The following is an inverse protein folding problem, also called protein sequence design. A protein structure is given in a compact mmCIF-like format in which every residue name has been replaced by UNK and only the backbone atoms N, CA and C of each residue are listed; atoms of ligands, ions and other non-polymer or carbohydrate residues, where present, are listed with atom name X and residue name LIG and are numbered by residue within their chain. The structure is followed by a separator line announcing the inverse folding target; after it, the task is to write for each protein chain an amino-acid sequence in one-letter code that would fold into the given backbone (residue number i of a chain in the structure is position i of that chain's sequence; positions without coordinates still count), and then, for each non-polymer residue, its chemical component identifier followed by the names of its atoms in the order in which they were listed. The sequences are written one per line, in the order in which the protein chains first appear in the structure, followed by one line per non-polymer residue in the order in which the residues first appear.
data_IF_109338737231
#
_entry.id   IF_109338737231
#
_cell.length_a   1.000
_cell.length_b   1.000
_cell.length_c   1.000
_cell.angle_alpha   90.00
_cell.angle_beta   90.00
_cell.angle_gamma   90.00
#
_symmetry.space_group_name_H-M   'P 1'
#
loop_
_entity.id
_entity.type
_entity.pdbx_description
1 polymer ?
#
# COMPACT_ATOMS: atom_id res chain seq x y z
N UNK A 1 6.54 -9.16 12.80
CA UNK A 1 6.13 -8.60 11.95
C UNK A 1 6.49 -6.57 12.84
N UNK A 2 6.53 -6.19 12.13
CA UNK A 2 7.16 -4.53 12.79
C UNK A 2 6.08 -3.67 11.11
N UNK A 3 5.61 -2.58 12.17
CA UNK A 3 4.76 -2.02 11.51
C UNK A 3 5.18 -0.24 11.47
N UNK A 4 5.48 0.57 10.78
CA UNK A 4 5.70 2.37 11.07
C UNK A 4 4.81 2.74 10.09
N UNK A 5 3.78 3.86 10.41
CA UNK A 5 2.91 4.01 10.05
C UNK A 5 3.23 5.90 9.94
N UNK A 6 2.85 6.75 8.78
CA UNK A 6 3.14 8.19 8.55
C UNK A 6 2.15 8.36 8.11
N UNK A 7 1.40 9.20 8.54
CA UNK A 7 0.42 10.52 8.32
C UNK A 7 0.60 11.55 7.98
N UNK A 8 -0.20 12.00 6.61
CA UNK A 8 0.24 13.26 5.46
C UNK A 8 -0.81 14.02 6.12
N UNK A 9 -1.54 15.11 6.51
CA UNK A 9 -2.65 15.89 6.41
C UNK A 9 -2.81 16.71 6.97
N UNK A 10 -4.05 17.73 6.51
CA UNK A 10 -4.17 18.87 6.99
C UNK A 10 -4.22 19.07 8.33
N UNK A 11 -4.45 20.65 8.86
CA UNK A 11 -4.61 21.56 9.87
C UNK A 11 -5.85 20.97 10.79
N UNK A 12 -6.66 20.30 10.00
CA UNK A 12 -7.95 19.21 10.62
C UNK A 12 -8.01 17.90 10.65
N UNK A 13 -6.71 17.54 10.98
CA UNK A 13 -6.01 16.06 10.45
C UNK A 13 -7.05 15.26 9.45
N UNK A 14 -7.23 15.63 8.13
CA UNK A 14 -7.76 15.10 7.22
C UNK A 14 -6.94 14.71 6.51
N UNK A 15 -6.55 13.17 6.49
CA UNK A 15 -5.62 12.66 5.22
C UNK A 15 -5.64 12.94 4.31
N UNK A 16 -4.32 13.48 3.94
CA UNK A 16 -4.07 13.38 2.00
C UNK A 16 -3.19 12.17 2.02
N UNK A 17 -2.21 11.76 2.52
CA UNK A 17 -1.80 10.79 2.44
C UNK A 17 -1.14 10.07 3.44
N UNK A 18 -1.03 8.37 3.42
CA UNK A 18 -0.17 7.16 4.51
C UNK A 18 0.86 6.64 3.90
N UNK A 19 1.63 6.49 4.65
CA UNK A 19 2.97 5.46 4.69
C UNK A 19 2.82 4.80 5.23
N UNK A 20 2.75 3.32 5.05
CA UNK A 20 2.74 2.34 5.85
C UNK A 20 3.73 1.37 5.12
N UNK A 21 4.76 1.43 6.15
CA UNK A 21 5.88 0.58 5.87
C UNK A 21 5.89 -0.64 7.04
N UNK A 22 6.07 -2.09 6.33
CA UNK A 22 5.92 -3.06 7.14
C UNK A 22 7.03 -4.25 6.94
N UNK A 23 7.69 -4.64 7.63
CA UNK A 23 8.88 -6.02 7.97
C UNK A 23 8.24 -6.99 8.64
N UNK A 24 8.15 -7.93 7.66
CA UNK A 24 7.99 -9.19 7.62
C UNK A 24 8.99 -10.81 7.42
N UNK A 25 8.82 -11.31 8.46
CA UNK A 25 9.86 -12.28 8.10
C UNK A 25 8.72 -13.70 8.86
N UNK A 26 8.94 -15.16 7.90
CA UNK A 26 8.26 -16.56 8.23
C UNK A 26 9.22 -16.58 9.18
N UNK A 27 8.63 -17.25 10.44
CA UNK A 27 9.18 -17.76 11.55
C UNK A 27 10.02 -19.18 11.25
N UNK A 28 11.04 -19.81 11.89
CA UNK A 28 11.58 -20.70 11.77
C UNK A 28 11.32 -21.79 11.91
N UNK A 29 9.77 -22.36 12.43
CA UNK A 29 9.19 -23.18 12.56
C UNK A 29 8.61 -23.67 11.52
N UNK A 30 8.30 -22.58 10.46
CA UNK A 30 7.84 -22.98 9.07
C UNK A 30 8.58 -22.68 7.87
N UNK A 31 9.47 -23.44 7.76
CA UNK A 31 11.01 -23.70 7.22
C UNK A 31 10.48 -23.58 5.48
N UNK A 32 9.34 -23.56 4.83
CA UNK A 32 9.45 -24.08 3.72
C UNK A 32 7.94 -23.26 3.46
N UNK A 33 7.77 -22.16 4.26
CA UNK A 33 6.35 -21.33 3.53
C UNK A 33 7.47 -19.84 2.79
N UNK A 34 7.03 -19.70 2.01
CA UNK A 34 7.59 -18.56 1.17
C UNK A 34 6.42 -17.41 0.93
N UNK A 35 6.70 -16.47 0.57
CA UNK A 35 6.28 -14.84 0.24
C UNK A 35 5.57 -15.24 -1.41
N UNK A 36 4.57 -15.49 -2.04
CA UNK A 36 4.33 -15.57 -3.68
C UNK A 36 3.12 -14.19 -3.95
N UNK A 37 3.88 -13.57 -4.95
CA UNK A 37 3.73 -12.21 -5.27
C UNK A 37 3.21 -12.50 -6.99
N UNK A 38 3.57 -13.74 -7.41
CA UNK A 38 3.37 -13.90 -9.01
C UNK A 38 2.25 -13.39 -9.93
N UNK A 39 1.11 -12.87 -9.48
CA UNK A 39 -0.08 -12.11 -9.45
C UNK A 39 0.33 -10.43 -9.73
N UNK A 40 1.22 -10.05 -9.01
CA UNK A 40 1.49 -8.66 -9.19
C UNK A 40 2.28 -8.56 -10.00
N UNK A 41 2.54 -7.39 -10.66
CA UNK A 41 3.47 -6.50 -11.39
C UNK A 41 4.70 -6.14 -11.01
N UNK A 42 5.56 -6.17 -12.10
CA UNK A 42 7.01 -5.86 -11.19
C UNK A 42 8.09 -4.87 -11.77
N UNK A 43 8.10 -4.05 -11.27
CA UNK A 43 9.01 -2.56 -11.52
C UNK A 43 9.98 -2.37 -10.68
N UNK A 44 11.05 -1.41 -11.01
CA UNK A 44 12.26 -0.80 -10.67
C UNK A 44 12.26 -0.10 -9.67
N UNK A 45 12.65 0.30 -8.41
CA UNK A 45 12.69 1.62 -7.81
C UNK A 45 13.66 1.47 -6.81
N UNK A 46 14.84 2.30 -7.38
CA UNK A 46 16.01 2.91 -7.31
C UNK A 46 16.71 1.34 -7.20
N UNK A 47 17.08 0.63 -8.11
CA UNK A 47 17.45 -0.64 -8.05
C UNK A 47 17.15 -1.74 -7.99
N UNK A 48 16.28 -2.38 -6.70
CA UNK A 48 15.38 -3.20 -6.47
C UNK A 48 14.18 -3.74 -7.07
N UNK A 49 14.27 -4.72 -7.51
CA UNK A 49 12.82 -5.07 -8.11
C UNK A 49 11.94 -5.08 -7.34
N UNK A 50 10.36 -4.77 -6.97
CA UNK A 50 9.34 -4.67 -6.19
C UNK A 50 8.30 -5.24 -6.47
N UNK A 51 7.51 -5.83 -6.42
CA UNK A 51 6.50 -6.37 -6.68
C UNK A 51 5.43 -5.14 -6.30
N UNK A 52 4.43 -4.93 -7.67
CA UNK A 52 3.14 -3.81 -6.98
C UNK A 52 2.01 -3.90 -7.50
N UNK A 53 0.92 -3.23 -6.45
CA UNK A 53 -0.70 -3.76 -7.25
C UNK A 53 -1.61 -2.80 -6.93
N UNK A 54 -2.17 -1.85 -7.56
CA UNK A 54 -2.37 -0.81 -6.74
C UNK A 54 -3.86 -0.86 -6.96
N UNK A 55 -4.85 -0.09 -5.98
CA UNK A 55 -6.45 -0.37 -5.64
C UNK A 55 -6.94 0.81 -5.24
N UNK A 56 -8.37 0.91 -5.71
CA UNK A 56 -8.84 1.78 -4.72
C UNK A 56 -9.97 1.30 -3.96
N UNK A 57 -10.51 1.94 -2.65
CA UNK A 57 -11.86 1.61 -2.12
C UNK A 57 -12.09 2.48 -1.14
N UNK A 58 -13.46 2.24 -0.28
CA UNK A 58 -13.69 3.13 0.54
C UNK A 58 -12.84 2.96 1.75
N UNK A 59 -12.95 4.05 2.21
CA UNK A 59 -11.77 4.63 3.57
C UNK A 59 -12.04 4.08 4.31
N UNK A 60 -13.97 3.81 4.50
CA UNK A 60 -14.30 3.78 5.70
C UNK A 60 -14.49 2.18 5.79
N UNK A 61 -14.46 1.44 4.64
CA UNK A 61 -14.47 -0.17 4.46
C UNK A 61 -13.75 -0.83 5.81
N UNK A 62 -14.94 -1.90 5.86
CA UNK A 62 -14.35 -2.45 7.57
C UNK A 62 -13.37 -3.73 7.09
N UNK A 63 -12.44 -3.68 7.67
CA UNK A 63 -11.44 -4.73 7.43
C UNK A 63 -11.57 -6.29 8.38
N UNK A 64 -10.78 -7.04 7.85
CA UNK A 64 -10.84 -8.17 8.52
C UNK A 64 -10.26 -7.81 9.73
N UNK A 65 -11.10 -8.83 10.97
CA UNK A 65 -10.87 -8.91 11.96
C UNK A 65 -9.69 -9.42 12.23
N UNK A 66 -8.85 -9.00 13.29
CA UNK A 66 -7.02 -9.26 13.46
C UNK A 66 -6.42 -9.41 12.43
N UNK A 67 -6.44 -8.38 11.16
CA UNK A 67 -5.92 -7.78 10.31
C UNK A 67 -4.79 -7.00 10.59
N UNK A 68 -3.59 -7.24 10.15
CA UNK A 68 -2.60 -5.52 9.94
C UNK A 68 -3.52 -4.28 9.56
N UNK A 69 -4.21 -4.70 8.53
CA UNK A 69 -4.93 -3.38 8.22
C UNK A 69 -5.81 -2.70 9.38
N UNK A 70 -6.71 -3.76 10.33
CA UNK A 70 -7.70 -3.29 11.14
C UNK A 70 -6.22 -2.76 12.20
N UNK A 71 -5.14 -3.28 12.56
CA UNK A 71 -4.44 -2.57 13.33
C UNK A 71 -4.02 -1.50 12.89
N UNK A 72 -3.75 -1.16 11.93
CA UNK A 72 -3.09 0.18 11.54
C UNK A 72 -4.34 1.44 11.46
N UNK A 73 -5.49 1.08 10.56
CA UNK A 73 -6.60 1.96 10.95
C UNK A 73 -6.98 2.24 12.30
N UNK A 74 -7.00 1.64 13.29
CA UNK A 74 -7.48 1.93 14.56
C UNK A 74 -6.05 2.64 14.38
N UNK A 75 -5.47 2.93 15.06
CA UNK A 75 -3.62 3.27 15.10
C UNK A 75 -4.33 5.09 14.44
N UNK A 76 -4.56 4.91 13.08
CA UNK A 76 -4.52 6.43 12.59
C UNK A 76 -6.12 6.99 13.26
N UNK A 77 -6.83 6.31 13.32
CA UNK A 77 -8.52 6.33 13.84
C UNK A 77 -7.96 7.49 15.74
N UNK A 78 -7.28 6.57 16.58
CA UNK A 78 -7.01 6.70 17.51
C UNK A 78 -5.92 8.07 17.36
N UNK A 79 -5.13 8.19 17.33
CA UNK A 79 -4.34 9.67 16.75
C UNK A 79 -5.10 10.72 16.22
N UNK A 80 -7.00 10.75 16.11
CA UNK A 80 -7.52 11.34 16.00
C UNK A 80 -7.71 12.07 14.70
N UNK A 81 -6.82 11.41 13.74
CA UNK A 81 -7.10 11.42 12.14
C UNK A 81 -8.31 10.58 11.11
N UNK A 82 -8.57 11.57 10.11
CA UNK A 82 -9.58 11.14 9.71
C UNK A 82 -9.06 10.64 8.46
N UNK A 83 -9.77 9.56 7.71
CA UNK A 83 -9.47 9.18 6.70
C UNK A 83 -10.06 9.40 5.37
N UNK A 84 -9.95 9.78 3.99
CA UNK A 84 -10.91 9.94 3.26
C UNK A 84 -12.29 8.93 3.08
N UNK A 85 -13.14 9.75 2.41
CA UNK A 85 -14.18 8.55 1.97
C UNK A 85 -14.00 7.61 0.99
N UNK A 86 -12.95 7.81 0.66
CA UNK A 86 -12.27 7.27 -0.84
C UNK A 86 -10.89 6.79 -1.06
N UNK A 87 -9.94 6.03 -1.08
CA UNK A 87 -8.70 5.89 -1.53
C UNK A 87 -8.20 5.21 -2.26
N UNK A 88 -6.89 5.57 -3.06
CA UNK A 88 -6.58 4.85 -3.52
C UNK A 88 -5.12 4.43 -3.25
N UNK A 89 -4.50 3.51 -3.39
CA UNK A 89 -3.12 2.73 -2.82
C UNK A 89 -2.34 2.14 -3.94
N UNK A 90 -1.05 2.09 -3.64
CA UNK A 90 -0.17 1.37 -4.28
C UNK A 90 0.36 0.61 -3.22
N UNK A 91 0.83 -0.99 -3.21
CA UNK A 91 0.94 -1.74 -2.54
C UNK A 91 2.48 -2.15 -3.21
N UNK A 92 3.85 -1.94 -2.71
CA UNK A 92 4.96 -2.01 -2.81
C UNK A 92 5.79 -3.04 -2.27
N UNK A 93 6.44 -4.32 -2.91
CA UNK A 93 7.25 -5.04 -1.91
C UNK A 93 8.47 -5.55 -2.66
N UNK A 94 9.12 -5.57 -1.54
CA UNK A 94 10.48 -6.07 -2.41
C UNK A 94 10.55 -7.31 -1.37
N UNK A 95 11.41 -8.23 -2.11
CA UNK A 95 11.74 -9.60 -1.37
C UNK A 95 13.12 -9.68 -1.61
N UNK A 96 14.11 -9.57 0.07
CA UNK A 96 15.14 -8.59 0.12
C UNK A 96 16.31 -10.13 0.01
N UNK A 97 16.07 -10.95 -0.49
CA UNK A 97 16.46 -12.43 -1.16
C UNK A 97 15.91 -13.46 -1.54
N UNK A 98 16.52 -14.28 -2.64
CA UNK A 98 16.08 -15.59 -3.10
C UNK A 98 15.16 -16.63 -2.62
N UNK A 99 15.26 -16.64 -0.72
CA UNK A 99 14.93 -17.61 -0.11
C UNK A 99 13.17 -16.77 -0.02
N UNK A 100 12.41 -15.93 -0.48
CA UNK A 100 11.68 -15.08 -0.52
C UNK A 100 10.71 -15.63 0.93
N UNK A 101 11.79 -15.62 1.81
CA UNK A 101 10.96 -15.69 3.52
C UNK A 101 11.04 -14.26 4.79
N UNK A 102 11.34 -13.23 3.46
CA UNK A 102 11.36 -12.14 4.38
C UNK A 102 11.29 -10.99 3.36
N UNK A 103 9.88 -10.04 3.73
CA UNK A 103 9.67 -8.87 2.59
C UNK A 103 10.02 -7.43 3.81
N UNK A 104 9.88 -6.29 2.48
CA UNK A 104 10.10 -5.41 2.84
C UNK A 104 8.56 -4.54 2.10
N UNK A 105 7.54 -4.32 3.01
CA UNK A 105 6.18 -3.68 2.31
C UNK A 105 6.25 -2.31 2.74
N UNK A 106 5.89 -1.47 1.52
CA UNK A 106 5.25 -0.22 1.25
C UNK A 106 3.92 -0.15 0.66
N UNK A 107 3.11 0.68 1.75
CA UNK A 107 1.61 0.75 1.04
C UNK A 107 1.55 2.33 1.20
N UNK A 108 1.48 2.37 -0.08
CA UNK A 108 1.26 4.10 -0.30
C UNK A 108 0.02 4.50 -0.45
N UNK A 109 -0.77 5.34 0.19
CA UNK A 109 -2.04 5.62 0.30
C UNK A 109 -2.22 7.37 -0.13
N UNK A 110 -3.44 7.65 -1.15
CA UNK A 110 -3.74 8.50 -1.33
C UNK A 110 -5.16 8.86 -1.02
N UNK A 111 -5.49 10.01 -0.35
CA UNK A 111 -6.78 10.57 -0.74
C UNK A 111 -7.58 10.45 -2.82
N UNK A 112 -8.45 9.61 -2.89
CA UNK A 112 -8.99 9.36 -4.23
C UNK A 112 -9.29 10.41 -4.69
N UNK A 113 -10.04 11.92 -4.14
CA UNK A 113 -10.66 13.01 -4.45
C UNK A 113 -9.44 13.72 -5.21
N UNK A 114 -7.84 13.60 -4.74
CA UNK A 114 -7.00 14.38 -6.06
C UNK A 114 -6.54 13.79 -6.97
N UNK A 115 -7.25 12.69 -7.38
CA UNK A 115 -7.72 12.55 -9.03
C UNK A 115 -8.50 12.96 -9.73
N UNK A 116 -10.05 13.37 -9.18
CA UNK A 116 -11.31 13.78 -10.03
C UNK A 116 -12.09 12.83 -9.92
N UNK A 117 -11.89 11.62 -9.17
CA UNK A 117 -12.54 10.65 -9.66
C UNK A 117 -13.20 9.99 -8.07
N UNK A 118 -13.82 9.07 -8.37
CA UNK A 118 -14.90 8.37 -7.33
C UNK A 118 -14.68 6.72 -8.01
N UNK A 119 -14.50 5.94 -7.19
CA UNK A 119 -14.79 4.54 -7.04
C UNK A 119 -15.73 4.39 -8.22
N UNK A 120 -16.75 4.49 -8.14
CA UNK A 120 -17.95 4.44 -9.21
C UNK A 120 -17.59 4.69 -10.69
N UNK A 121 -16.62 5.42 -10.96
CA UNK A 121 -15.93 5.63 -12.03
C UNK A 121 -15.28 4.68 -13.13
N UNK A 122 -14.24 3.85 -11.63
CA UNK A 122 -13.83 2.62 -12.49
C UNK A 122 -14.71 1.20 -12.43
N UNK A 123 -15.73 1.34 -11.98
CA UNK A 123 -16.54 -0.09 -11.68
C UNK A 123 -17.97 0.34 -13.25
N UNK A 124 -17.51 -0.80 -13.95
CA UNK A 124 -18.79 -0.75 -14.65
C UNK A 124 -19.19 -2.25 -15.23
N UNK A 125 -20.21 -2.71 -15.22
CA UNK A 125 -20.99 -4.33 -14.91
C UNK A 125 -20.41 -4.64 -13.73
N UNK A 126 -20.20 -4.74 -12.76
CA UNK A 126 -19.31 -5.24 -11.76
C UNK A 126 -17.88 -5.50 -11.33
N UNK A 127 -16.99 -5.03 -12.87
CA UNK A 127 -16.25 -5.09 -12.77
C UNK A 127 -15.03 -3.87 -12.90
N UNK A 128 -13.31 -3.97 -12.35
CA UNK A 128 -12.93 -2.70 -12.67
C UNK A 128 -13.08 -2.42 -14.57
N UNK A 129 -12.77 -1.50 -14.70
CA UNK A 129 -13.10 -0.50 -15.90
C UNK A 129 -11.50 -0.36 -16.56
N UNK A 130 -11.18 -0.18 -17.76
CA UNK A 130 -10.11 -0.10 -18.52
C UNK A 130 -9.82 1.64 -18.12
N UNK A 131 -10.76 2.38 -17.56
CA UNK A 131 -10.69 3.70 -16.69
C UNK A 131 -10.03 3.68 -15.68
N UNK A 132 -9.33 2.46 -14.93
CA UNK A 132 -8.24 2.27 -13.80
C UNK A 132 -6.99 2.67 -13.97
N UNK A 133 -6.56 1.56 -15.16
CA UNK A 133 -4.83 1.86 -15.37
C UNK A 133 -4.42 2.93 -15.52
N UNK A 134 -4.92 4.04 -16.13
CA UNK A 134 -4.00 5.35 -16.14
C UNK A 134 -3.96 5.69 -14.61
N UNK A 135 -5.01 5.26 -14.11
CA UNK A 135 -5.14 6.32 -12.37
C UNK A 135 -4.19 5.84 -11.65
N UNK A 136 -4.08 3.88 -11.65
CA UNK A 136 -3.53 3.12 -10.84
C UNK A 136 -1.89 3.60 -11.47
N UNK A 137 -1.80 4.09 -13.29
CA UNK A 137 -0.26 3.78 -12.93
C UNK A 137 0.08 5.06 -12.99
N UNK A 138 -0.60 6.23 -12.40
CA UNK A 138 -0.05 7.48 -12.53
C UNK A 138 0.20 7.43 -10.50
N UNK A 139 -0.69 6.70 -9.80
CA UNK A 139 -0.49 6.26 -8.61
C UNK A 139 0.87 5.63 -7.98
N UNK A 140 0.99 4.96 -8.84
CA UNK A 140 2.58 4.06 -9.52
C UNK A 140 3.58 5.10 -9.29
N UNK A 141 3.54 6.12 -10.23
CA UNK A 141 4.65 6.64 -10.19
C UNK A 141 4.67 7.60 -8.97
N UNK A 142 3.60 8.25 -8.50
CA UNK A 142 3.52 9.58 -7.27
C UNK A 142 4.82 8.77 -6.36
N UNK A 143 4.13 7.25 -6.21
CA UNK A 143 4.80 6.30 -5.57
C UNK A 143 6.06 6.44 -5.32
N UNK A 144 6.29 5.67 -6.66
CA UNK A 144 8.27 5.97 -6.81
C UNK A 144 8.88 6.87 -6.47
N UNK A 145 8.18 8.33 -6.51
CA UNK A 145 8.56 9.75 -6.73
C UNK A 145 9.05 10.22 -5.29
N UNK A 146 8.12 8.96 -4.46
CA UNK A 146 7.90 9.49 -3.15
C UNK A 146 8.98 8.41 -1.97
N UNK A 147 9.14 6.95 -2.40
CA UNK A 147 9.98 5.82 -1.68
C UNK A 147 10.80 5.70 -2.51
N UNK A 148 11.99 5.23 -1.44
CA UNK A 148 13.36 5.05 -2.30
C UNK A 148 13.32 3.34 -1.14
N UNK A 149 13.92 2.82 -2.03
CA UNK A 149 14.91 1.36 -1.50
C UNK A 149 16.13 1.79 -1.60
N UNK A 150 17.09 1.93 -0.03
CA UNK A 150 17.89 2.03 -0.66
C UNK A 150 18.95 1.07 0.31
N UNK A 151 19.43 0.05 0.05
CA UNK A 151 21.20 -0.57 0.75
C UNK A 151 21.92 0.68 1.94
N UNK A 152 21.67 0.42 2.95
CA UNK A 152 22.91 1.13 3.92
C UNK A 152 23.76 0.48 3.88
N UNK A 153 24.62 0.45 3.73
CA UNK A 153 26.31 -0.02 3.89
C UNK A 153 26.62 0.66 5.57
N UNK A 154 26.61 -0.38 6.24
CA UNK A 154 27.02 -0.05 7.81
C UNK A 154 28.44 0.43 8.04
#
# INVERSE_FOLDING_TARGET
CEVHVFVEADAAKHVHRVYWVQFEAYIPSKPNSQYNYDRDAITEINGPAVHHCERFGAGDEKPRAGSDLEHVRNKILAAGYRLPKEIINARLVHLPDDTKRKEVMVIYMEDMASTGKTSADFIAGGKISEAWTPVGEALLERAKARVKFEKVTP
#
